data_IF_909518886978
#
_entry.id   IF_909518886978
#
_cell.length_a   1.000
_cell.length_b   1.000
_cell.length_c   1.000
_cell.angle_alpha   90.00
_cell.angle_beta   90.00
_cell.angle_gamma   90.00
#
_symmetry.space_group_name_H-M   'P 1'
#
loop_
_entity.id
_entity.type
_entity.pdbx_description
1 polymer ?
#
# COMPACT_ATOMS: atom_id res chain seq x y z
N UNK A 1 6.41 11.59 14.79
CA UNK A 1 6.46 11.17 13.85
C UNK A 1 4.80 10.47 13.40
N UNK A 2 3.99 11.10 12.01
CA UNK A 2 3.11 11.42 11.54
C UNK A 2 2.84 9.69 10.78
N UNK A 3 1.97 8.80 11.60
CA UNK A 3 1.03 7.72 10.74
C UNK A 3 0.69 8.05 9.76
N UNK A 4 0.26 8.71 9.11
CA UNK A 4 -0.41 9.66 7.78
C UNK A 4 1.14 9.56 7.24
N UNK A 5 1.06 8.76 5.70
CA UNK A 5 2.71 9.43 4.89
C UNK A 5 1.80 9.81 3.70
N UNK A 6 0.62 10.25 2.95
CA UNK A 6 0.08 10.61 2.05
C UNK A 6 0.78 10.22 0.75
N UNK A 7 1.53 8.54 0.93
CA UNK A 7 2.09 7.91 0.23
C UNK A 7 1.02 6.96 -0.45
N UNK A 8 -0.54 6.89 -0.08
CA UNK A 8 -1.22 5.85 -0.42
C UNK A 8 -2.35 6.55 -1.50
N UNK A 9 -2.54 8.36 -1.47
CA UNK A 9 -3.28 9.09 -1.74
C UNK A 9 -3.77 8.55 -3.49
N UNK A 10 -3.01 8.03 -4.36
CA UNK A 10 -3.17 7.55 -5.81
C UNK A 10 -3.93 6.45 -5.56
N UNK A 11 -3.73 5.75 -4.51
CA UNK A 11 -4.65 4.22 -4.74
C UNK A 11 -4.01 3.10 -4.32
N UNK A 12 -2.23 3.92 -4.21
CA UNK A 12 -1.20 2.37 -3.93
C UNK A 12 -0.96 1.97 -2.77
N UNK A 13 -0.20 1.43 -2.39
CA UNK A 13 0.50 0.91 -1.06
C UNK A 13 1.82 -0.12 -1.76
N UNK A 14 2.91 0.12 -0.41
CA UNK A 14 4.22 -0.40 -1.20
C UNK A 14 3.77 -1.74 -0.17
N UNK A 15 4.71 -2.76 -0.96
CA UNK A 15 4.49 -4.13 -0.45
C UNK A 15 5.95 -4.36 0.64
N UNK A 16 5.63 -5.33 0.85
CA UNK A 16 7.18 -5.83 1.58
C UNK A 16 8.43 -5.93 0.70
N UNK A 17 9.40 -4.99 0.88
CA UNK A 17 10.76 -5.32 -0.35
C UNK A 17 10.41 -3.54 -1.09
N UNK A 18 9.43 -2.93 -0.79
CA UNK A 18 9.20 -1.66 -1.38
C UNK A 18 8.42 -1.39 -2.78
N UNK A 19 7.96 -2.87 -3.35
CA UNK A 19 7.50 -2.96 -4.44
C UNK A 19 5.86 -2.44 -4.02
N UNK A 20 5.99 -1.62 -5.41
CA UNK A 20 4.25 -0.61 -5.27
C UNK A 20 3.20 -1.18 -5.86
N UNK A 21 2.10 -1.44 -5.60
CA UNK A 21 0.79 -2.15 -5.81
C UNK A 21 -0.37 -1.48 -5.77
N UNK A 22 -1.62 -1.37 -6.51
CA UNK A 22 -2.43 -0.76 -6.30
C UNK A 22 -3.65 -1.73 -5.32
N UNK A 23 -4.07 -0.92 -3.88
CA UNK A 23 -4.58 -1.15 -3.01
C UNK A 23 -5.60 -2.57 -3.61
N UNK A 24 -6.35 -2.61 -4.30
CA UNK A 24 -7.08 -3.87 -5.04
C UNK A 24 -6.35 -4.93 -5.05
N UNK A 25 -4.54 -5.16 -5.01
CA UNK A 25 -4.44 -6.41 -5.22
C UNK A 25 -4.71 -7.39 -4.77
N UNK A 26 -4.76 -8.33 -4.80
CA UNK A 26 -4.96 -9.60 -4.63
C UNK A 26 -4.02 -10.00 -2.91
N UNK A 27 -2.85 -9.65 -2.84
CA UNK A 27 -2.10 -9.96 -1.87
C UNK A 27 -2.30 -8.88 -0.98
N UNK A 28 -2.64 -7.88 -1.38
CA UNK A 28 -3.20 -6.83 -0.07
C UNK A 28 -4.11 -7.55 0.58
N UNK A 29 -5.35 -7.71 0.01
CA UNK A 29 -6.53 -7.92 0.00
C UNK A 29 -6.58 -9.47 0.74
N UNK A 30 -5.37 -10.25 1.21
CA UNK A 30 -4.88 -11.36 1.74
C UNK A 30 -4.53 -11.17 2.96
N UNK A 31 -3.60 -9.69 3.05
CA UNK A 31 -2.90 -9.29 3.99
C UNK A 31 -4.22 -8.59 5.36
N UNK A 32 -5.01 -7.77 4.53
CA UNK A 32 -5.83 -6.63 4.89
C UNK A 32 -5.19 -5.29 4.87
#
# INVERSE_FOLDING_TARGET
MKIYTKTGDKGETALFGGKRVSKNNPRINAYG
#
